data_IF_867724440187
#
_entry.id   IF_867724440187
#
_cell.length_a   1.000
_cell.length_b   1.000
_cell.length_c   1.000
_cell.angle_alpha   90.00
_cell.angle_beta   90.00
_cell.angle_gamma   90.00
#
_symmetry.space_group_name_H-M   'P 1'
#
loop_
_entity.id
_entity.type
_entity.pdbx_description
1 polymer ?
#
# COMPACT_ATOMS: atom_id res chain seq x y z
N UNK A 1 -19.74 -1.96 -8.58
CA UNK A 1 -18.10 -1.44 -8.71
C UNK A 1 -17.96 -0.24 -8.13
N UNK A 2 -16.81 -0.29 -7.31
CA UNK A 2 -16.19 0.57 -6.86
C UNK A 2 -15.37 1.50 -7.83
N UNK A 3 -15.68 3.16 -8.10
CA UNK A 3 -14.94 3.22 -8.73
C UNK A 3 -13.72 4.05 -7.76
N UNK A 4 -12.62 4.72 -8.23
CA UNK A 4 -11.24 5.31 -8.29
C UNK A 4 -11.96 6.27 -6.88
N UNK A 5 -13.00 6.81 -6.72
CA UNK A 5 -13.45 8.15 -6.17
C UNK A 5 -14.09 7.29 -4.65
N UNK A 6 -14.71 6.74 -4.89
CA UNK A 6 -15.34 5.78 -3.50
C UNK A 6 -13.82 5.07 -3.22
N UNK A 7 -12.86 4.37 -3.40
CA UNK A 7 -11.95 3.82 -2.99
C UNK A 7 -11.12 5.38 -2.11
N UNK A 8 -10.60 6.29 -3.07
CA UNK A 8 -10.37 7.60 -2.56
C UNK A 8 -10.89 8.36 -1.44
N UNK A 9 -12.03 8.86 -1.00
CA UNK A 9 -13.15 8.89 -0.22
C UNK A 9 -13.16 7.98 1.24
N UNK A 10 -13.03 6.63 1.25
CA UNK A 10 -12.53 5.99 1.90
C UNK A 10 -11.53 5.79 2.52
N UNK A 11 -10.76 5.81 2.37
CA UNK A 11 -9.37 5.70 2.26
C UNK A 11 -9.64 5.92 4.22
N UNK A 12 -9.25 5.33 5.22
CA UNK A 12 -8.89 5.63 6.32
C UNK A 12 -7.81 6.54 6.87
N UNK A 13 -8.31 7.37 7.65
CA UNK A 13 -7.13 8.03 8.93
C UNK A 13 -6.46 7.12 9.23
N UNK A 14 -5.10 7.00 9.50
CA UNK A 14 -4.06 5.76 9.81
C UNK A 14 -4.41 5.78 11.82
N UNK A 15 -4.17 6.88 12.06
CA UNK A 15 -4.32 6.96 13.59
C UNK A 15 -5.26 6.06 14.31
N UNK A 16 -6.42 6.17 13.86
CA UNK A 16 -7.93 5.42 13.78
C UNK A 16 -8.04 4.02 13.22
N UNK A 17 -7.06 3.96 12.41
CA UNK A 17 -6.43 2.16 12.33
C UNK A 17 -5.86 1.80 13.17
N UNK A 18 -4.87 2.23 13.52
CA UNK A 18 -3.60 2.01 14.18
C UNK A 18 -4.62 1.80 15.89
N UNK A 19 -5.33 2.23 16.33
CA UNK A 19 -6.10 2.46 17.63
C UNK A 19 -6.77 0.58 17.84
N UNK A 20 -6.57 0.15 16.66
CA UNK A 20 -7.35 -1.20 16.81
C UNK A 20 -6.57 -2.42 16.29
N UNK A 21 -6.34 -1.77 15.32
CA UNK A 21 -5.37 -3.16 14.86
C UNK A 21 -3.71 -2.85 14.60
N UNK A 22 -3.01 -3.43 15.90
CA UNK A 22 -1.87 -3.60 16.49
C UNK A 22 -1.47 -4.64 16.68
N UNK A 23 -0.11 -5.28 16.87
CA UNK A 23 0.46 -6.04 17.41
C UNK A 23 0.08 -6.80 18.76
N UNK A 24 -0.81 -7.43 19.14
CA UNK A 24 -1.08 -8.13 20.13
C UNK A 24 -0.08 -9.45 20.25
N UNK A 25 0.87 -9.02 20.66
CA UNK A 25 1.80 -10.48 20.78
C UNK A 25 2.16 -10.59 22.48
N UNK A 26 2.14 -11.86 23.14
CA UNK A 26 1.83 -11.77 24.56
C UNK A 26 3.56 -11.34 25.25
N UNK A 27 3.11 -10.20 25.45
CA UNK A 27 4.14 -9.82 26.56
C UNK A 27 4.26 -7.89 26.24
N UNK A 28 3.59 -7.29 25.22
CA UNK A 28 3.04 -6.12 24.87
C UNK A 28 1.88 -5.83 23.78
N UNK A 29 1.50 -4.46 23.83
CA UNK A 29 0.83 -3.94 22.60
C UNK A 29 1.33 -2.88 22.00
N UNK A 30 1.84 -3.40 21.00
CA UNK A 30 3.15 -2.50 20.10
C UNK A 30 2.46 -2.16 19.07
N UNK A 31 2.72 -1.17 18.19
CA UNK A 31 2.14 -0.74 16.85
C UNK A 31 3.09 -2.31 15.68
N UNK A 32 2.30 -2.12 14.71
CA UNK A 32 2.82 -2.51 13.56
C UNK A 32 4.15 -1.89 12.79
N UNK A 33 5.12 -2.24 12.73
CA UNK A 33 6.09 -1.18 11.83
C UNK A 33 6.05 -0.78 10.62
N UNK A 34 4.61 -1.07 9.53
CA UNK A 34 4.18 -0.60 9.02
C UNK A 34 2.89 -1.10 8.33
N UNK A 35 1.89 0.04 8.00
CA UNK A 35 0.25 0.01 7.77
C UNK A 35 0.28 0.05 6.69
N UNK A 36 1.08 0.46 5.28
CA UNK A 36 0.62 0.57 4.18
C UNK A 36 -0.73 -0.53 3.79
N UNK A 37 -0.45 -1.66 3.65
CA UNK A 37 -1.11 -3.06 3.34
C UNK A 37 -2.16 -2.77 4.22
N UNK A 38 -2.56 -2.59 5.41
CA UNK A 38 -3.24 -2.41 6.30
C UNK A 38 -4.02 -1.44 6.01
N UNK A 39 -4.14 0.04 5.58
CA UNK A 39 -4.52 1.03 5.38
C UNK A 39 -5.22 0.88 3.97
N UNK A 40 -4.66 0.05 3.05
CA UNK A 40 -5.43 -0.67 1.89
C UNK A 40 -6.23 -1.03 1.89
N UNK A 41 -6.17 -2.41 3.26
CA UNK A 41 -7.44 -3.44 3.09
C UNK A 41 -8.38 -3.05 3.63
N UNK A 42 -8.06 -1.85 4.82
CA UNK A 42 -9.39 -1.29 5.28
C UNK A 42 -10.04 -0.59 4.38
N UNK A 43 -9.71 0.21 3.36
CA UNK A 43 -10.17 1.30 2.44
C UNK A 43 -10.79 0.27 0.91
N UNK A 44 -10.39 -0.73 1.09
CA UNK A 44 -11.15 -2.18 0.11
C UNK A 44 -12.14 -2.75 1.21
N UNK A 45 -12.38 -2.91 2.12
CA UNK A 45 -13.47 -3.17 2.88
C UNK A 45 -14.20 -1.87 2.94
N UNK A 46 -13.91 -1.00 3.40
CA UNK A 46 -15.24 0.50 3.74
C UNK A 46 -15.78 0.46 2.32
N UNK A 47 -15.18 0.08 0.82
CA UNK A 47 -15.74 0.34 -0.25
C UNK A 47 -16.22 -0.68 -0.78
N UNK A 48 -16.85 -2.13 0.22
CA UNK A 48 -17.47 -2.81 -0.13
C UNK A 48 -16.81 -4.26 -0.81
N UNK A 49 -15.57 -3.99 -0.54
CA UNK A 49 -14.93 -5.37 -0.89
C UNK A 49 -14.78 -6.04 -0.09
N UNK A 50 -13.68 -7.51 -0.10
CA UNK A 50 -13.28 -8.19 1.03
C UNK A 50 -11.91 -8.51 0.36
N UNK A 51 -11.22 -8.50 1.68
CA UNK A 51 -9.60 -9.23 1.64
C UNK A 51 -9.30 -10.38 2.12
N UNK A 52 -10.53 -11.46 3.02
CA UNK A 52 -10.76 -12.57 3.23
C UNK A 52 -10.36 -13.62 2.24
N UNK A 53 -10.20 -13.66 1.07
CA UNK A 53 -9.79 -14.98 0.24
C UNK A 53 -7.97 -14.62 -0.10
N UNK A 54 -7.53 -13.05 0.21
CA UNK A 54 -5.95 -13.19 -0.18
C UNK A 54 -5.02 -13.85 1.04
N UNK A 55 -4.62 -14.55 0.47
CA UNK A 55 -3.72 -15.92 1.17
C UNK A 55 -2.44 -14.95 1.98
N UNK A 56 -2.48 -14.12 2.01
CA UNK A 56 -1.19 -13.49 3.01
C UNK A 56 -1.97 -12.97 4.24
N UNK A 57 -0.37 -12.51 4.95
CA UNK A 57 -0.41 -12.94 6.66
C UNK A 57 -1.51 -11.96 6.93
N UNK A 58 -2.22 -11.89 8.04
CA UNK A 58 -3.07 -11.86 8.28
C UNK A 58 -3.29 -11.08 9.47
N UNK A 59 -3.61 -9.40 10.11
CA UNK A 59 -3.44 -8.75 11.41
C UNK A 59 -4.25 -9.75 12.60
N UNK A 60 -4.19 -9.76 13.66
CA UNK A 60 -4.78 -10.76 14.94
C UNK A 60 -5.41 -10.61 16.08
N UNK A 61 -5.34 -8.65 15.73
CA UNK A 61 -5.59 -7.58 16.87
C UNK A 61 -7.21 -7.54 17.12
N UNK A 62 -8.35 -8.07 16.06
CA UNK A 62 -9.36 -7.60 15.96
C UNK A 62 -10.53 -9.15 15.31
N UNK A 63 -11.55 -8.95 15.68
CA UNK A 63 -12.84 -9.95 14.88
C UNK A 63 -12.84 -9.30 13.52
N UNK A 64 -13.07 -9.96 12.87
CA UNK A 64 -13.83 -9.66 11.10
C UNK A 64 -12.79 -9.86 10.18
N UNK A 65 -13.09 -8.90 9.34
CA UNK A 65 -11.98 -9.13 8.11
C UNK A 65 -10.94 -8.55 8.59
N UNK A 66 -9.77 -9.76 8.59
CA UNK A 66 -8.59 -9.36 8.60
C UNK A 66 -7.94 -8.45 7.80
N UNK A 67 -7.04 -7.69 7.85
CA UNK A 67 -6.51 -7.04 7.33
C UNK A 67 -5.49 -7.82 7.06
N UNK A 68 -4.32 -7.38 5.33
CA UNK A 68 -3.38 -7.87 4.92
C UNK A 68 -2.22 -7.58 5.43
N UNK A 69 -1.02 -7.85 6.13
CA UNK A 69 0.17 -7.19 6.91
C UNK A 69 0.92 -7.04 5.44
N UNK A 70 1.31 -7.59 4.92
CA UNK A 70 2.60 -7.51 3.82
C UNK A 70 2.00 -6.43 2.48
N UNK A 71 2.69 -5.52 2.15
CA UNK A 71 2.58 -5.23 0.67
C UNK A 71 2.32 -6.38 -0.58
N UNK A 72 3.93 -6.74 -0.34
CA UNK A 72 3.42 -8.01 -1.54
C UNK A 72 2.85 -8.95 -1.44
N UNK A 73 2.19 -9.03 -0.35
CA UNK A 73 1.28 -10.65 -0.04
C UNK A 73 -0.01 -9.90 -0.85
N UNK A 74 -0.30 -8.46 -0.45
CA UNK A 74 -1.64 -8.04 -0.95
C UNK A 74 -1.49 -8.00 -2.35
N UNK A 75 0.01 -7.32 -3.20
CA UNK A 75 0.08 -6.84 -4.52
C UNK A 75 0.37 -8.42 -5.45
N UNK A 76 0.82 -9.38 -5.10
CA UNK A 76 0.40 -10.77 -5.27
C UNK A 76 -0.55 -11.29 -5.69
N UNK A 77 -1.59 -10.73 -4.75
CA UNK A 77 -3.00 -11.39 -4.53
C UNK A 77 -3.68 -10.52 -5.78
N UNK A 78 -3.62 -9.08 -5.83
CA UNK A 78 -4.14 -8.36 -6.70
C UNK A 78 -3.59 -8.58 -8.47
N UNK A 79 -2.25 -9.05 -8.79
CA UNK A 79 -1.88 -9.67 -10.14
C UNK A 79 -2.49 -11.06 -10.47
N UNK A 80 -2.77 -12.10 -9.78
CA UNK A 80 -3.73 -13.53 -10.01
C UNK A 80 -5.29 -12.88 -9.60
N UNK A 81 -5.44 -12.05 -9.15
CA UNK A 81 -6.89 -11.53 -8.96
C UNK A 81 -7.28 -10.36 -8.88
N UNK A 82 -7.31 -9.47 -9.92
CA UNK A 82 -7.38 -8.23 -9.69
C UNK A 82 -8.96 -7.86 -8.70
N UNK A 83 -9.49 -7.00 -8.13
CA UNK A 83 -10.66 -6.69 -7.21
C UNK A 83 -11.16 -5.97 -8.87
N UNK A 84 -12.53 -6.65 -8.62
CA UNK A 84 -13.71 -6.04 -9.57
C UNK A 84 -13.77 -4.11 -9.52
N UNK A 85 -13.32 -3.49 -11.11
CA UNK A 85 -13.36 -2.23 -11.38
C UNK A 85 -11.84 -1.78 -11.00
N UNK A 86 -10.49 -2.78 -11.10
CA UNK A 86 -9.32 -2.96 -11.53
C UNK A 86 -9.10 -3.16 -12.42
N UNK A 87 -8.18 -2.45 -12.97
CA UNK A 87 -7.70 -2.87 -15.06
C UNK A 87 -6.37 -4.05 -14.22
N UNK A 88 -5.90 -4.76 -15.28
CA UNK A 88 -4.64 -5.90 -15.16
C UNK A 88 -3.33 -4.87 -14.59
N UNK A 89 -2.71 -5.54 -14.24
CA UNK A 89 -0.83 -5.50 -13.63
C UNK A 89 -0.17 -4.39 -14.93
N UNK A 90 -0.37 -3.37 -14.63
CA UNK A 90 1.17 -2.64 -15.25
C UNK A 90 2.43 -2.75 -14.61
N UNK A 91 3.15 -3.48 -15.68
CA UNK A 91 4.83 -2.89 -15.13
C UNK A 91 4.97 -1.80 -15.37
N UNK A 92 5.73 -1.16 -14.50
CA UNK A 92 6.35 0.32 -14.79
C UNK A 92 7.85 0.32 -14.37
N UNK A 93 8.53 0.85 -15.32
CA UNK A 93 10.04 1.16 -15.24
C UNK A 93 10.00 2.29 -14.07
N UNK A 94 10.83 1.61 -13.21
CA UNK A 94 11.04 2.48 -11.53
C UNK A 94 12.20 4.13 -12.41
N UNK A 95 12.44 4.20 -13.32
CA UNK A 95 13.00 5.57 -14.06
C UNK A 95 12.23 6.39 -14.52
N UNK A 96 10.80 6.02 -14.97
CA UNK A 96 9.64 6.34 -15.76
C UNK A 96 8.30 6.76 -15.03
N UNK A 97 8.22 6.05 -13.53
CA UNK A 97 7.14 5.97 -12.83
C UNK A 97 5.95 7.56 -13.28
N UNK A 98 6.86 8.43 -12.49
CA UNK A 98 6.39 9.84 -11.89
C UNK A 98 5.45 10.48 -13.51
N UNK A 99 6.25 9.87 -14.89
CA UNK A 99 5.94 10.29 -16.00
C UNK A 99 4.84 9.16 -16.31
N UNK A 100 5.04 8.22 -16.38
CA UNK A 100 4.26 7.46 -16.68
C UNK A 100 2.74 7.07 -15.84
N UNK A 101 2.71 7.40 -14.77
CA UNK A 101 1.66 7.55 -13.92
C UNK A 101 0.42 8.81 -13.53
N UNK A 102 1.84 9.78 -14.47
CA UNK A 102 0.68 11.31 -14.15
C UNK A 102 -0.49 11.17 -14.91
N UNK A 103 -1.40 11.84 -13.95
CA UNK A 103 -2.86 11.69 -14.44
C UNK A 103 -3.39 10.74 -14.13
N UNK A 104 -3.08 9.75 -13.74
CA UNK A 104 -3.92 8.26 -14.03
C UNK A 104 -4.51 8.09 -12.68
N UNK A 105 -4.84 6.90 -12.14
CA UNK A 105 -5.55 6.96 -10.52
C UNK A 105 -5.37 5.23 -10.53
N UNK A 106 -5.68 4.70 -9.31
CA UNK A 106 -5.25 3.25 -9.36
C UNK A 106 -4.67 3.36 -8.23
N UNK A 107 -4.32 2.04 -8.24
CA UNK A 107 -3.58 1.48 -7.00
C UNK A 107 -1.98 1.31 -7.47
N UNK A 108 -1.12 1.54 -6.58
CA UNK A 108 0.97 1.95 -7.36
C UNK A 108 1.11 0.77 -5.79
N UNK A 109 2.37 -0.23 -6.19
CA UNK A 109 2.89 -1.25 -5.10
C UNK A 109 4.21 -0.52 -5.65
N UNK A 110 5.47 -0.38 -4.81
CA UNK A 110 6.57 0.00 -4.89
C UNK A 110 7.48 -1.68 -4.34
N UNK A 111 8.28 -2.57 -5.27
CA UNK A 111 8.86 -3.37 -4.69
C UNK A 111 10.36 -3.42 -4.30
N UNK A 112 10.57 -3.54 -3.15
CA UNK A 112 12.48 -3.61 -2.32
C UNK A 112 12.86 -2.20 -2.35
N UNK A 113 11.92 -1.25 -2.29
CA UNK A 113 12.42 0.18 -2.57
C UNK A 113 13.91 0.80 -1.12
N UNK A 114 13.48 0.18 -0.50
CA UNK A 114 14.04 0.78 0.62
C UNK A 114 14.83 -0.40 1.75
N UNK A 115 15.57 -0.29 2.64
CA UNK A 115 15.87 -1.53 3.31
C UNK A 115 15.39 -1.72 5.02
N UNK A 116 14.96 -2.68 5.25
CA UNK A 116 14.60 -3.13 6.66
C UNK A 116 15.54 -3.12 7.61
N UNK A 117 15.87 -2.33 8.81
CA UNK A 117 16.40 -2.81 10.06
C UNK A 117 17.98 -2.33 9.73
N UNK A 118 19.21 -3.43 9.47
CA UNK A 118 20.29 -3.57 9.15
C UNK A 118 20.55 -4.18 7.88
N UNK A 119 19.42 -4.13 7.06
CA UNK A 119 19.57 -4.70 5.72
C UNK A 119 20.30 -3.97 4.75
N UNK A 120 21.54 -4.65 3.89
CA UNK A 120 22.25 -4.01 3.02
C UNK A 120 21.58 -3.61 1.76
N UNK A 121 21.35 -2.61 1.09
CA UNK A 121 20.95 -2.08 -0.08
C UNK A 121 21.05 -3.30 -1.14
N UNK A 122 21.34 -3.54 -1.62
CA UNK A 122 21.33 -5.07 -2.78
C UNK A 122 20.42 -6.35 -1.94
N UNK A 123 20.18 -6.12 -0.69
CA UNK A 123 19.14 -7.35 0.02
C UNK A 123 18.21 -6.31 0.63
N UNK A 124 17.77 -5.41 -0.09
CA UNK A 124 16.95 -4.66 0.75
C UNK A 124 15.32 -5.43 0.52
N UNK A 125 14.36 -5.61 1.58
CA UNK A 125 13.20 -6.15 1.13
C UNK A 125 12.00 -5.02 1.44
N UNK A 126 12.30 -3.72 1.82
CA UNK A 126 11.71 -2.64 2.23
C UNK A 126 9.84 -2.86 0.83
N UNK A 127 9.25 -2.91 1.22
CA UNK A 127 7.70 -2.33 -0.10
C UNK A 127 6.77 -1.86 0.61
N UNK A 128 6.15 -1.06 -0.66
CA UNK A 128 5.12 0.06 -0.16
C UNK A 128 4.06 -0.44 -0.76
N UNK A 129 2.68 -0.20 -0.67
CA UNK A 129 1.47 -0.23 -1.75
C UNK A 129 0.22 0.65 -1.05
N UNK A 130 -0.20 1.55 -2.29
CA UNK A 130 -0.99 2.80 -1.80
C UNK A 130 -2.19 2.72 -2.99
N UNK A 131 -3.04 3.85 -2.36
CA UNK A 131 -3.65 4.08 -4.16
C UNK A 131 -3.04 5.34 -4.64
N UNK A 132 -3.17 5.53 -5.84
CA UNK A 132 -2.41 6.84 -6.51
C UNK A 132 -3.41 7.79 -7.13
N UNK A 133 -3.30 9.02 -7.40
CA UNK A 133 -3.98 9.82 -7.57
C UNK A 133 -3.27 10.80 -8.67
N UNK A 134 -3.46 10.88 -9.39
CA UNK A 134 -3.17 12.04 -10.70
C UNK A 134 -1.83 13.13 -10.37
N UNK A 135 -1.25 12.33 -10.03
CA UNK A 135 0.68 13.07 -9.35
C UNK A 135 0.37 12.91 -7.61
N UNK A 136 -0.54 12.33 -6.87
CA UNK A 136 -0.12 12.26 -5.40
C UNK A 136 -0.84 10.50 -5.10
N UNK A 137 -0.41 10.37 -3.82
CA UNK A 137 -0.81 9.33 -2.80
C UNK A 137 -1.70 9.63 -2.01
N UNK A 138 -2.36 9.11 -1.12
CA UNK A 138 -3.53 9.18 -0.41
C UNK A 138 -2.99 10.26 0.95
N UNK A 139 -3.05 11.64 0.53
CA UNK A 139 -1.92 12.38 1.23
C UNK A 139 -2.40 14.22 0.60
N UNK A 140 -2.66 14.39 -0.58
CA UNK A 140 -2.76 15.98 -1.25
C UNK A 140 -1.66 16.18 -2.11
N UNK A 141 -1.90 16.84 -3.06
CA UNK A 141 -1.45 18.28 -3.81
C UNK A 141 -0.24 18.36 -4.22
N UNK A 142 0.50 17.55 -4.91
CA UNK A 142 2.39 17.75 -5.20
C UNK A 142 2.88 18.10 -3.84
N UNK A 143 1.96 17.76 -2.59
CA UNK A 143 2.54 18.52 -1.29
C UNK A 143 2.15 16.56 -0.62
N UNK A 144 3.75 16.81 0.13
CA UNK A 144 4.61 17.72 0.26
C UNK A 144 5.80 16.89 0.57
N UNK A 145 6.69 16.68 -0.15
CA UNK A 145 7.75 16.28 -0.25
C UNK A 145 7.70 14.73 1.41
N UNK A 146 6.37 14.59 0.89
CA UNK A 146 5.56 13.57 2.37
C UNK A 146 4.98 12.88 1.85
N UNK A 147 5.91 11.89 1.26
CA UNK A 147 6.89 10.60 2.24
C UNK A 147 8.44 11.23 2.20
N UNK A 148 9.14 11.79 0.92
CA UNK A 148 10.34 12.53 0.77
C UNK A 148 11.07 12.20 1.99
N UNK A 149 10.56 12.88 3.31
CA UNK A 149 11.71 12.49 4.42
C UNK A 149 10.15 11.57 5.62
N UNK A 150 9.53 11.75 5.23
CA UNK A 150 8.53 10.30 6.04
C UNK A 150 8.97 9.32 6.94
N UNK A 151 9.83 8.68 7.05
CA UNK A 151 10.57 9.43 8.48
C UNK A 151 12.35 9.02 8.27
N UNK A 152 12.88 9.08 7.79
CA UNK A 152 14.05 9.74 7.68
C UNK A 152 15.82 9.44 7.18
N UNK A 153 15.49 8.42 6.03
CA UNK A 153 17.27 8.27 5.39
C UNK A 153 17.42 7.79 3.81
N UNK A 154 16.95 8.53 3.05
CA UNK A 154 17.24 9.24 1.35
C UNK A 154 16.79 7.94 0.73
N UNK A 155 15.63 7.02 0.68
CA UNK A 155 15.25 6.11 -0.25
C UNK A 155 14.33 6.82 -1.44
N UNK A 156 14.81 7.07 -2.48
CA UNK A 156 14.48 7.49 -3.82
C UNK A 156 13.05 6.01 -4.35
N UNK A 157 12.09 6.80 -4.57
CA UNK A 157 11.02 5.54 -5.05
C UNK A 157 11.64 5.10 -6.47
N UNK A 158 12.66 5.83 -7.26
CA UNK A 158 13.02 5.41 -8.88
C UNK A 158 14.00 4.10 -8.18
N UNK A 159 14.26 3.98 -7.39
CA UNK A 159 15.09 2.86 -7.04
C UNK A 159 14.58 1.37 -6.44
N UNK A 160 12.95 1.56 -6.90
CA UNK A 160 12.22 0.17 -6.61
C UNK A 160 12.95 -0.72 -7.76
N UNK A 161 12.80 -1.99 -7.04
CA UNK A 161 13.25 -3.09 -8.22
C UNK A 161 12.08 -3.36 -8.82
N UNK A 162 10.81 -3.60 -8.78
CA UNK A 162 10.04 -3.15 -9.80
C UNK A 162 8.79 -2.00 -9.35
N UNK A 163 8.08 -1.43 -10.29
CA UNK A 163 6.86 -0.83 -9.45
C UNK A 163 5.47 -1.75 -10.73
N UNK A 164 4.86 -1.77 -9.95
CA UNK A 164 3.05 -2.70 -10.17
C UNK A 164 1.95 -1.48 -10.23
N UNK A 165 1.61 -1.32 -10.99
CA UNK A 165 0.02 -0.03 -11.03
C UNK A 165 -1.10 -1.12 -11.61
N UNK A 166 -1.74 -0.63 -10.97
CA UNK A 166 -3.37 -1.50 -11.42
C UNK A 166 -4.00 0.17 -11.78
N UNK A 167 -5.05 0.68 -12.78
CA UNK A 167 -5.49 1.49 -13.20
C UNK A 167 -6.83 1.37 -12.24
N UNK A 168 -7.85 2.51 -11.80
CA UNK A 168 -9.17 2.40 -11.16
C UNK A 168 -9.58 3.51 -11.76
N UNK A 169 -10.67 3.75 -12.50
CA UNK A 169 -11.06 4.99 -12.64
C UNK A 169 -12.29 5.80 -12.06
#
# INVERSE_FOLDING_TARGET
MADFKTLWDNFPDKDAVAGRCFNKQKGGQQPFDNYCAILLSECLVRSGMTVDRCPGTKCWSHEGARHVLRAEDLAAWFDKSPPEGFGARENVAPAEFQKRLSGRTGVVFFKDYWTRGNERFASRSGDHIDLWRRNEITGGGMFYRSLIEMLGLVSDLNKSREIWFWEVS
#
